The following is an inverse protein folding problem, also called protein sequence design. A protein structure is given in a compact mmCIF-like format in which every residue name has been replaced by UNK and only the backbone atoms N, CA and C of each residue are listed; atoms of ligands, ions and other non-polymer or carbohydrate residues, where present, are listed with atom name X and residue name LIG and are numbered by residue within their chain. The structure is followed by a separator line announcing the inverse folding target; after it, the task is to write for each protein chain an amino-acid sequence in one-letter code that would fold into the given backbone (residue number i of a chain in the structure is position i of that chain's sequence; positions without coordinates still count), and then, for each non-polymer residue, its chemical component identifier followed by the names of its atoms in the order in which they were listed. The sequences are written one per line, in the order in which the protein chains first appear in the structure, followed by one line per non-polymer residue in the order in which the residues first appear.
data_IF_876662633131
#
_entry.id   IF_876662633131
#
_cell.length_a   1.000
_cell.length_b   1.000
_cell.length_c   1.000
_cell.angle_alpha   90.00
_cell.angle_beta   90.00
_cell.angle_gamma   90.00
#
_symmetry.space_group_name_H-M   'P 1'
#
loop_
_entity.id
_entity.type
_entity.pdbx_description
1 polymer ?
#
# COMPACT_ATOMS: atom_id res chain seq x y z
N UNK A 1 46.69 37.65 -22.99
CA UNK A 1 45.77 36.69 -22.00
C UNK A 1 44.71 36.60 -22.51
N UNK A 2 43.79 35.56 -22.32
CA UNK A 2 42.55 35.58 -22.77
C UNK A 2 41.92 35.09 -21.33
N UNK A 3 41.42 35.73 -20.26
CA UNK A 3 40.87 35.50 -18.90
C UNK A 3 39.50 34.45 -19.64
N UNK A 4 39.29 33.33 -18.93
CA UNK A 4 38.42 32.47 -19.12
C UNK A 4 37.26 32.75 -17.35
N UNK A 5 36.18 33.01 -18.07
CA UNK A 5 35.44 33.54 -16.42
C UNK A 5 35.29 31.56 -16.20
N UNK A 6 35.38 31.55 -14.90
CA UNK A 6 35.42 30.78 -14.37
C UNK A 6 33.77 30.37 -13.89
N UNK A 7 32.83 29.59 -14.71
CA UNK A 7 31.45 29.21 -14.21
C UNK A 7 30.95 28.56 -12.82
N UNK A 8 30.42 29.42 -11.81
CA UNK A 8 30.06 28.89 -10.54
C UNK A 8 29.12 27.99 -11.30
N UNK A 9 29.53 26.70 -10.59
CA UNK A 9 28.24 26.07 -10.34
C UNK A 9 27.15 26.40 -9.32
N UNK A 10 26.37 26.96 -9.64
CA UNK A 10 25.01 26.96 -9.17
C UNK A 10 25.04 24.98 -7.90
N UNK A 11 24.89 25.57 -6.63
CA UNK A 11 24.36 23.91 -6.32
C UNK A 11 22.42 24.03 -6.70
N UNK A 12 22.27 23.06 -7.10
CA UNK A 12 20.82 23.15 -7.35
C UNK A 12 20.71 22.45 -6.02
N UNK A 13 19.92 22.99 -4.59
CA UNK A 13 19.04 22.28 -3.48
C UNK A 13 17.96 21.48 -4.07
N UNK A 14 17.76 20.34 -4.16
CA UNK A 14 16.71 19.96 -4.18
C UNK A 14 15.60 20.80 -3.63
N UNK A 15 14.64 21.04 -4.49
CA UNK A 15 13.57 21.63 -4.19
C UNK A 15 12.93 20.39 -2.68
N UNK A 16 12.90 21.08 -1.70
CA UNK A 16 11.87 20.61 -0.79
C UNK A 16 10.71 20.58 -1.02
N UNK A 17 10.03 20.13 -2.16
CA UNK A 17 8.95 19.88 -2.36
C UNK A 17 8.20 19.30 -0.97
N UNK A 18 7.80 20.20 -0.32
CA UNK A 18 7.71 20.28 1.21
C UNK A 18 6.70 18.99 1.87
N UNK A 19 7.28 17.82 2.19
CA UNK A 19 7.02 16.93 2.56
C UNK A 19 6.49 17.55 3.66
N UNK A 20 4.96 18.17 3.75
CA UNK A 20 4.33 18.24 5.10
C UNK A 20 4.67 17.39 6.08
N UNK A 21 5.18 17.52 6.94
CA UNK A 21 5.36 16.29 7.88
C UNK A 21 4.28 16.36 8.70
N UNK A 22 3.23 15.45 8.38
CA UNK A 22 2.59 14.34 9.05
C UNK A 22 2.53 14.79 10.58
N UNK A 23 1.60 15.45 11.42
CA UNK A 23 1.52 15.14 12.79
C UNK A 23 1.21 14.17 12.84
N UNK A 24 1.47 13.71 14.11
CA UNK A 24 1.17 12.25 15.29
C UNK A 24 -0.24 12.36 14.80
N UNK A 25 -0.94 12.97 15.42
CA UNK A 25 -2.61 13.08 15.04
C UNK A 25 -2.89 12.53 13.58
N UNK A 26 -2.63 13.16 12.53
CA UNK A 26 -2.27 12.45 11.07
C UNK A 26 -1.82 11.16 10.88
N UNK A 27 -1.00 10.86 11.37
CA UNK A 27 -0.37 9.59 11.33
C UNK A 27 -1.51 8.66 11.83
N UNK A 28 -2.14 8.74 12.88
CA UNK A 28 -3.09 8.20 13.78
C UNK A 28 -4.30 7.82 13.09
N UNK A 29 -4.32 9.42 12.71
CA UNK A 29 -5.86 8.86 11.92
C UNK A 29 -5.78 8.13 10.47
N UNK A 30 -4.35 8.37 9.63
CA UNK A 30 -4.33 7.79 8.52
C UNK A 30 -4.23 6.12 8.46
N UNK A 31 -3.49 6.30 9.64
CA UNK A 31 -3.51 4.27 10.10
C UNK A 31 -4.74 3.85 10.33
N UNK A 32 -5.67 4.66 11.09
CA UNK A 32 -6.88 3.81 11.57
C UNK A 32 -7.64 4.10 10.03
N UNK A 33 -7.66 4.72 9.39
CA UNK A 33 -8.55 5.03 8.16
C UNK A 33 -8.16 3.35 6.91
N UNK A 34 -6.59 3.47 7.02
CA UNK A 34 -6.38 2.16 6.73
C UNK A 34 -6.57 1.17 6.81
N UNK A 35 -6.35 0.94 8.78
CA UNK A 35 -7.09 -0.34 9.30
C UNK A 35 -8.85 -1.06 8.93
N UNK A 36 -9.45 0.45 8.60
CA UNK A 36 -10.73 0.10 8.40
C UNK A 36 -11.27 -0.26 6.80
N UNK A 37 -10.34 0.52 6.09
CA UNK A 37 -10.61 -0.03 4.60
C UNK A 37 -9.98 -1.56 4.52
N UNK A 38 -8.85 -2.34 4.86
CA UNK A 38 -8.08 -3.44 5.23
C UNK A 38 -9.25 -4.09 5.82
N UNK A 39 -9.97 -3.41 6.77
CA UNK A 39 -11.48 -4.55 7.65
C UNK A 39 -11.99 -5.06 6.67
N UNK A 40 -12.76 -4.09 5.88
CA UNK A 40 -13.47 -4.07 4.88
C UNK A 40 -13.19 -4.82 3.25
N UNK A 41 -12.11 -5.01 2.83
CA UNK A 41 -11.48 -5.39 1.93
C UNK A 41 -11.03 -7.13 2.07
N UNK A 42 -11.03 -7.05 3.71
CA UNK A 42 -10.89 -8.66 3.97
C UNK A 42 -11.87 -9.50 4.05
N UNK A 43 -13.37 -8.86 4.42
CA UNK A 43 -14.51 -9.10 4.27
C UNK A 43 -15.06 -9.12 2.66
N UNK A 44 -14.94 -8.30 1.95
CA UNK A 44 -14.98 -8.41 0.60
C UNK A 44 -13.85 -10.05 0.04
N UNK A 45 -12.79 -10.13 0.59
CA UNK A 45 -11.73 -11.09 -0.16
C UNK A 45 -12.45 -12.56 0.45
N UNK A 46 -13.07 -12.37 1.30
CA UNK A 46 -13.93 -13.96 2.32
C UNK A 46 -14.95 -14.30 1.25
N UNK A 47 -16.11 -13.09 1.19
CA UNK A 47 -17.08 -13.48 0.57
C UNK A 47 -16.69 -14.07 -0.80
N UNK A 48 -15.78 -13.18 -1.56
CA UNK A 48 -15.19 -14.13 -2.85
C UNK A 48 -14.71 -15.08 -3.00
N UNK A 49 -13.85 -15.45 -2.43
CA UNK A 49 -13.14 -16.94 -1.93
C UNK A 49 -14.66 -17.78 -1.56
N UNK A 50 -15.39 -17.94 -0.97
CA UNK A 50 -17.15 -18.40 -0.88
C UNK A 50 -17.62 -18.84 -2.24
N UNK A 51 -17.81 -17.46 -2.77
CA UNK A 51 -18.19 -17.72 -4.34
C UNK A 51 -17.48 -18.51 -5.82
N UNK A 52 -16.37 -18.08 -5.21
CA UNK A 52 -15.53 -19.16 -6.21
C UNK A 52 -15.67 -20.46 -5.86
N UNK A 53 -15.92 -21.11 -4.34
CA UNK A 53 -15.57 -22.35 -4.40
C UNK A 53 -17.13 -23.09 -4.44
N UNK A 54 -18.19 -22.25 -5.12
CA UNK A 54 -19.03 -22.45 -5.13
C UNK A 54 -19.74 -22.42 -6.38
N UNK A 55 -19.23 -21.92 -7.37
CA UNK A 55 -19.47 -21.56 -8.65
C UNK A 55 -18.34 -22.18 -9.72
N UNK A 56 -16.95 -22.77 -9.34
CA UNK A 56 -16.45 -22.61 -10.47
C UNK A 56 -15.79 -24.21 -10.38
N UNK A 57 -15.29 -24.34 -11.99
CA UNK A 57 -14.68 -25.68 -12.20
C UNK A 57 -13.53 -26.05 -10.87
N UNK A 58 -13.17 -27.40 -10.77
CA UNK A 58 -12.27 -27.65 -9.71
C UNK A 58 -11.13 -26.96 -10.04
N UNK A 59 -10.21 -27.13 -10.86
CA UNK A 59 -8.99 -26.59 -11.18
C UNK A 59 -8.91 -24.85 -11.00
N UNK A 60 -9.75 -24.31 -12.07
CA UNK A 60 -9.83 -22.81 -11.90
C UNK A 60 -10.28 -22.39 -10.22
N UNK A 61 -11.20 -22.81 -9.78
CA UNK A 61 -11.65 -22.69 -8.52
C UNK A 61 -10.49 -23.03 -7.34
N UNK A 62 -9.68 -23.62 -7.71
CA UNK A 62 -8.52 -24.31 -6.96
C UNK A 62 -7.50 -22.72 -7.25
N UNK A 63 -7.23 -22.68 -8.41
CA UNK A 63 -5.93 -21.66 -8.81
C UNK A 63 -6.22 -20.18 -7.77
N UNK A 64 -7.79 -19.49 -8.27
CA UNK A 64 -8.04 -18.42 -7.44
C UNK A 64 -8.75 -18.58 -6.33
N UNK A 65 -9.25 -19.65 -5.56
CA UNK A 65 -8.86 -19.38 -3.97
C UNK A 65 -7.60 -19.41 -3.88
N UNK A 66 -6.48 -20.23 -4.19
CA UNK A 66 -5.27 -20.22 -3.39
C UNK A 66 -4.78 -18.63 -3.62
N UNK A 67 -5.08 -17.91 -4.38
CA UNK A 67 -4.40 -16.35 -4.55
C UNK A 67 -5.43 -15.47 -3.58
N UNK A 68 -6.23 -15.98 -3.70
CA UNK A 68 -7.44 -15.66 -2.51
C UNK A 68 -7.37 -15.60 -0.75
N UNK A 69 -6.53 -16.91 -0.68
CA UNK A 69 -6.06 -16.54 0.60
C UNK A 69 -4.93 -16.78 0.91
N UNK A 70 -4.03 -15.87 0.38
CA UNK A 70 -2.68 -16.06 0.37
C UNK A 70 -2.68 -14.26 0.86
N UNK A 71 -4.04 -13.40 -0.05
CA UNK A 71 -4.40 -12.07 0.10
C UNK A 71 -4.85 -12.05 1.20
N UNK A 72 -5.54 -12.92 1.62
CA UNK A 72 -6.33 -12.89 3.21
C UNK A 72 -5.23 -12.82 3.87
N UNK A 73 -3.94 -13.59 4.00
CA UNK A 73 -2.87 -13.75 5.20
C UNK A 73 -2.18 -12.49 5.06
N UNK A 74 -2.31 -11.96 4.27
CA UNK A 74 -1.19 -10.50 3.83
C UNK A 74 -2.13 -9.54 4.54
N UNK A 75 -3.11 -9.58 4.10
CA UNK A 75 -4.16 -8.19 4.99
C UNK A 75 -4.43 -8.52 6.51
N UNK A 76 -4.58 -9.70 6.92
CA UNK A 76 -4.33 -9.90 8.45
C UNK A 76 -2.95 -9.46 9.21
N UNK A 77 -2.52 -10.14 8.14
CA UNK A 77 -0.91 -9.67 8.97
C UNK A 77 -0.71 -8.07 8.84
N UNK A 78 -1.12 -7.15 7.88
CA UNK A 78 -1.11 -6.00 7.67
C UNK A 78 -1.87 -5.29 9.08
N UNK A 79 -3.33 -6.03 9.29
CA UNK A 79 -4.23 -5.51 10.10
C UNK A 79 -3.77 -5.84 11.51
N UNK A 80 -2.88 -7.23 11.72
CA UNK A 80 -2.19 -7.18 13.07
C UNK A 80 -0.72 -6.36 13.42
N UNK A 81 -0.26 -5.99 12.25
CA UNK A 81 0.74 -4.81 12.62
C UNK A 81 0.61 -3.13 12.89
N UNK A 82 -0.53 -2.75 12.67
CA UNK A 82 -1.17 -1.90 12.73
C UNK A 82 -1.26 -1.77 13.62
N UNK A 83 -2.11 -2.43 14.96
CA UNK A 83 -3.17 -2.67 16.10
C UNK A 83 -2.30 -2.63 17.51
#
# INVERSE_FOLDING_TARGET
ERRVPRVMSTMVYPREEALERLTQDEIVLNTKAVMQGLETLRGEHAQLLNSILDCSQPPVAQEKSSLLRKSLEDIELGLGEAQ
#
